data_IF_839138781292
#
_entry.id   IF_839138781292
#
_cell.length_a   1.000
_cell.length_b   1.000
_cell.length_c   1.000
_cell.angle_alpha   90.00
_cell.angle_beta   90.00
_cell.angle_gamma   90.00
#
_symmetry.space_group_name_H-M   'P 1'
#
loop_
_entity.id
_entity.type
_entity.pdbx_description
1 polymer ?
#
# COMPACT_ATOMS: atom_id res chain seq x y z
N UNK A 1 39.67 1.17 51.95
CA UNK A 1 38.83 0.28 51.20
C UNK A 1 38.01 0.93 50.46
N UNK A 2 38.14 1.09 49.25
CA UNK A 2 37.57 2.34 48.67
C UNK A 2 36.30 1.06 47.40
N UNK A 3 35.10 1.07 47.16
CA UNK A 3 34.13 0.17 46.06
C UNK A 3 34.44 0.01 45.08
N UNK A 4 34.36 -0.87 44.02
CA UNK A 4 34.58 -0.82 43.03
C UNK A 4 33.40 0.24 41.78
N UNK A 5 34.11 0.06 41.11
CA UNK A 5 33.00 0.58 39.50
C UNK A 5 32.15 -0.41 39.22
N UNK A 6 31.18 -0.56 39.19
CA UNK A 6 29.54 -1.09 38.37
C UNK A 6 29.91 -0.68 36.57
N UNK A 7 30.36 -2.21 36.12
CA UNK A 7 30.27 -2.24 34.92
C UNK A 7 28.43 -1.84 34.05
N UNK A 8 28.39 -1.26 33.80
CA UNK A 8 27.14 -0.80 32.43
C UNK A 8 27.65 -1.24 31.60
N UNK A 9 27.22 -2.59 31.43
CA UNK A 9 27.38 -3.35 29.85
C UNK A 9 25.38 -2.98 29.78
N UNK A 10 26.15 -2.33 28.55
CA UNK A 10 24.65 -1.85 27.53
C UNK A 10 24.29 -3.49 26.63
N UNK A 11 22.96 -3.74 26.60
CA UNK A 11 22.23 -4.81 26.46
C UNK A 11 22.35 -3.76 24.27
N UNK A 12 23.83 -4.00 23.97
CA UNK A 12 23.70 -4.55 22.19
C UNK A 12 22.15 -5.25 21.96
N UNK A 13 20.96 -4.27 21.61
CA UNK A 13 20.33 -4.53 20.74
C UNK A 13 20.78 -5.04 19.44
N UNK A 14 20.96 -6.64 19.27
CA UNK A 14 21.92 -7.01 18.11
C UNK A 14 20.49 -6.82 16.98
N UNK A 15 20.28 -5.99 16.41
CA UNK A 15 18.69 -5.65 15.07
C UNK A 15 19.23 -6.35 13.99
N UNK A 16 19.40 -7.95 13.72
CA UNK A 16 19.72 -8.31 12.47
C UNK A 16 18.45 -7.21 11.84
N UNK A 17 18.76 -6.22 10.95
CA UNK A 17 18.43 -5.64 10.05
C UNK A 17 18.20 -6.58 8.62
N UNK A 18 17.18 -7.62 8.59
CA UNK A 18 16.56 -8.08 7.23
C UNK A 18 16.41 -7.22 6.85
N UNK A 19 16.56 -7.24 5.47
CA UNK A 19 16.76 -6.19 4.56
C UNK A 19 15.34 -6.12 3.73
N UNK A 20 14.58 -5.96 4.20
CA UNK A 20 12.88 -5.69 3.64
C UNK A 20 13.76 -5.79 2.28
N UNK A 21 12.87 -6.45 0.92
CA UNK A 21 13.17 -5.79 -0.55
C UNK A 21 11.57 -5.49 -0.90
N UNK A 22 11.19 -5.07 -2.15
CA UNK A 22 10.29 -4.51 -2.83
C UNK A 22 9.40 -5.47 -3.36
N UNK A 23 7.88 -5.34 -2.87
CA UNK A 23 6.90 -6.21 -3.39
C UNK A 23 7.07 -6.32 -5.33
N UNK A 24 7.49 -5.25 -5.60
CA UNK A 24 7.45 -5.33 -7.24
C UNK A 24 8.66 -5.23 -7.67
N UNK A 25 10.10 -5.10 -7.05
CA UNK A 25 11.05 -5.29 -7.56
C UNK A 25 11.84 -5.90 -6.65
N UNK A 26 11.65 -7.05 -6.81
CA UNK A 26 12.14 -8.43 -5.87
C UNK A 26 13.88 -8.02 -5.62
N UNK A 27 14.77 -7.66 -6.15
CA UNK A 27 15.95 -7.39 -5.85
C UNK A 27 16.45 -5.93 -5.72
N UNK A 28 15.70 -5.25 -5.30
CA UNK A 28 15.82 -3.74 -4.74
C UNK A 28 15.23 -3.65 -3.19
N UNK A 29 16.65 -3.01 -2.48
CA UNK A 29 16.26 -3.62 -0.96
C UNK A 29 15.87 -2.30 -0.87
N UNK A 30 14.59 -1.51 -0.03
CA UNK A 30 13.48 -0.72 0.82
C UNK A 30 14.55 0.12 1.43
N UNK A 31 14.31 1.46 0.97
CA UNK A 31 15.01 2.43 2.13
C UNK A 31 13.99 2.74 2.54
N UNK A 32 14.43 3.21 3.71
CA UNK A 32 13.87 3.56 5.32
C UNK A 32 13.35 5.40 4.70
N UNK A 33 12.24 5.74 4.94
CA UNK A 33 11.92 7.02 4.88
C UNK A 33 12.28 7.90 6.65
N UNK A 34 13.10 9.16 6.23
CA UNK A 34 13.91 9.86 7.47
C UNK A 34 12.57 10.35 7.72
N UNK A 35 12.47 10.64 9.52
CA UNK A 35 11.09 11.74 10.15
C UNK A 35 9.93 11.04 10.28
N UNK A 36 9.63 9.33 9.40
CA UNK A 36 8.32 9.22 9.75
C UNK A 36 8.21 8.00 10.61
N UNK A 37 9.18 7.46 11.08
CA UNK A 37 9.00 6.25 12.10
C UNK A 37 8.17 7.04 13.51
N UNK A 38 6.86 5.96 13.06
CA UNK A 38 5.79 5.95 14.52
C UNK A 38 7.24 4.64 15.21
N UNK A 39 6.51 4.63 16.47
CA UNK A 39 7.26 3.55 17.39
C UNK A 39 6.87 2.29 16.73
N UNK A 40 5.69 1.79 15.88
CA UNK A 40 4.99 0.82 15.61
C UNK A 40 4.94 0.75 14.14
N UNK A 41 5.18 1.26 13.26
CA UNK A 41 5.60 1.89 12.17
C UNK A 41 6.57 2.21 11.19
N UNK A 42 6.93 1.44 10.21
CA UNK A 42 8.33 1.94 9.41
C UNK A 42 7.34 2.08 7.84
N UNK A 43 8.05 2.90 7.63
CA UNK A 43 7.55 3.59 5.78
C UNK A 43 8.81 3.65 5.50
N UNK A 44 8.65 2.64 4.32
CA UNK A 44 9.83 2.42 3.36
C UNK A 44 9.44 3.32 1.76
N UNK A 45 10.77 2.85 0.79
CA UNK A 45 10.55 3.53 -0.38
C UNK A 45 11.27 2.69 -1.32
N UNK A 46 11.01 2.41 -2.37
CA UNK A 46 11.95 1.31 -3.32
C UNK A 46 12.45 2.61 -4.29
N UNK A 47 13.28 2.28 -4.52
CA UNK A 47 14.73 3.42 -4.86
C UNK A 47 14.56 3.32 -6.71
N UNK A 48 14.10 2.17 -7.25
CA UNK A 48 13.78 1.44 -8.48
C UNK A 48 12.54 2.30 -8.54
N UNK A 49 11.49 1.30 -8.49
CA UNK A 49 9.94 2.00 -8.89
C UNK A 49 9.00 3.24 -8.02
N UNK A 50 9.37 3.39 -7.19
CA UNK A 50 9.71 4.93 -6.28
C UNK A 50 7.96 4.70 -5.28
N UNK A 51 7.76 3.57 -5.46
CA UNK A 51 6.56 2.60 -4.71
C UNK A 51 6.92 3.15 -3.13
N UNK A 52 6.32 3.22 -2.24
CA UNK A 52 6.05 3.84 -1.21
C UNK A 52 5.00 2.85 -0.34
N UNK A 53 5.61 2.33 0.56
CA UNK A 53 5.86 0.57 1.46
C UNK A 53 5.16 1.21 3.00
N UNK A 54 4.44 0.44 3.60
CA UNK A 54 4.42 0.73 5.25
C UNK A 54 4.24 -0.81 6.17
N UNK A 55 5.15 -1.15 6.97
CA UNK A 55 5.22 -2.18 7.50
C UNK A 55 5.45 -2.28 8.90
N UNK A 56 4.50 -2.71 9.71
CA UNK A 56 4.35 -3.15 11.48
C UNK A 56 5.34 -3.60 11.51
N UNK A 57 5.67 -3.60 12.76
CA UNK A 57 6.26 -4.37 13.53
C UNK A 57 5.89 -6.00 13.87
N UNK A 58 6.79 -6.97 13.32
CA UNK A 58 6.25 -8.08 12.83
C UNK A 58 4.90 -8.82 12.25
N UNK A 59 4.96 -7.30 11.06
CA UNK A 59 3.24 -7.38 9.95
C UNK A 59 4.04 -7.29 8.92
N UNK A 60 3.63 -7.90 7.85
CA UNK A 60 3.75 -7.66 6.52
C UNK A 60 3.62 -6.27 6.09
N UNK A 61 4.52 -6.70 4.74
CA UNK A 61 5.24 -5.66 4.10
C UNK A 61 3.96 -4.58 3.44
N UNK A 62 3.09 -3.66 3.52
CA UNK A 62 2.24 -3.32 2.71
C UNK A 62 2.41 -1.94 1.77
N UNK A 63 1.66 -1.71 0.68
CA UNK A 63 1.23 -0.48 0.17
C UNK A 63 1.04 0.64 1.51
N UNK A 64 1.54 1.83 1.06
CA UNK A 64 1.54 2.59 2.15
C UNK A 64 0.24 3.63 1.85
N UNK A 65 0.01 4.25 3.05
CA UNK A 65 -1.54 5.22 2.92
C UNK A 65 -1.11 6.19 1.79
N UNK A 66 -2.06 6.30 0.93
CA UNK A 66 -2.00 7.38 0.01
C UNK A 66 -1.84 6.66 -1.74
N UNK A 67 -1.49 5.45 -1.55
CA UNK A 67 -1.57 4.29 -2.46
C UNK A 67 -2.48 4.26 -3.08
N UNK A 68 -2.73 3.81 -4.20
CA UNK A 68 -4.44 3.77 -4.66
C UNK A 68 -5.15 2.87 -4.32
N UNK A 69 -4.58 1.46 -4.40
CA UNK A 69 -5.64 0.03 -3.28
C UNK A 69 -5.26 0.61 -1.77
N UNK A 70 -4.90 0.83 -1.03
CA UNK A 70 -4.71 1.65 -0.06
C UNK A 70 -5.66 2.78 0.33
N UNK A 71 -6.08 3.62 -0.57
CA UNK A 71 -6.99 4.58 -0.69
C UNK A 71 -8.64 4.28 -0.87
N UNK A 72 -8.53 3.14 -2.46
CA UNK A 72 -9.79 2.19 -2.14
C UNK A 72 -10.38 1.19 -1.73
N UNK A 73 -9.32 0.86 -0.58
CA UNK A 73 -9.81 -0.11 0.19
C UNK A 73 -10.38 0.68 1.83
N UNK A 74 -9.46 2.22 1.73
CA UNK A 74 -9.63 2.75 2.85
C UNK A 74 -11.12 2.91 3.09
N UNK A 75 -11.64 3.27 2.25
CA UNK A 75 -13.40 3.68 1.76
C UNK A 75 -14.15 2.97 2.01
N UNK A 76 -13.76 1.59 2.47
CA UNK A 76 -14.98 0.33 3.03
C UNK A 76 -14.07 -0.02 3.90
N UNK A 77 -12.81 0.42 4.95
CA UNK A 77 -12.25 -0.19 6.23
C UNK A 77 -13.50 -0.74 7.21
N UNK A 78 -14.33 -0.06 7.18
CA UNK A 78 -15.57 -0.52 8.26
C UNK A 78 -16.65 -1.43 7.84
N UNK A 79 -17.28 -1.59 6.48
CA UNK A 79 -18.32 -1.84 6.08
C UNK A 79 -17.85 -3.56 5.95
N UNK A 80 -18.72 -4.41 6.33
CA UNK A 80 -18.87 -5.94 6.24
C UNK A 80 -19.58 -6.01 4.46
N UNK A 81 -19.81 -5.13 3.90
CA UNK A 81 -20.37 -5.51 2.52
C UNK A 81 -19.14 -4.69 1.60
N UNK A 82 -17.60 -4.35 1.10
CA UNK A 82 -17.42 -3.44 0.19
C UNK A 82 -18.11 -3.80 -1.33
N UNK A 83 -18.36 -4.45 -1.65
CA UNK A 83 -18.89 -4.73 -2.89
C UNK A 83 -19.85 -3.81 -3.54
N UNK A 84 -20.64 -3.07 -2.06
CA UNK A 84 -21.93 -2.25 -2.52
C UNK A 84 -21.55 -1.01 -2.24
N UNK A 85 -20.73 -0.98 -2.14
CA UNK A 85 -19.94 0.54 -1.57
C UNK A 85 -19.22 0.99 -2.69
N UNK A 86 -18.75 0.17 -4.19
CA UNK A 86 -17.64 0.19 -4.98
C UNK A 86 -18.07 1.14 -6.05
N UNK A 87 -19.43 1.60 -6.35
CA UNK A 87 -19.45 3.22 -7.26
C UNK A 87 -19.56 3.96 -6.33
N UNK A 88 -20.43 4.23 -5.06
CA UNK A 88 -19.77 5.52 -4.59
C UNK A 88 -18.58 5.65 -3.62
N UNK A 89 -17.26 4.69 -3.54
CA UNK A 89 -16.19 4.98 -3.63
C UNK A 89 -14.99 5.56 -4.90
N UNK A 90 -15.42 4.55 -6.27
CA UNK A 90 -15.62 5.19 -7.31
C UNK A 90 -15.73 6.50 -7.52
N UNK A 91 -16.90 6.72 -7.48
CA UNK A 91 -17.50 8.33 -7.53
C UNK A 91 -16.29 9.53 -6.58
N UNK A 92 -16.46 9.21 -5.74
CA UNK A 92 -15.62 9.82 -4.55
C UNK A 92 -14.23 9.40 -4.94
N UNK A 93 -13.52 8.99 -5.88
CA UNK A 93 -12.16 8.95 -5.84
C UNK A 93 -12.07 9.71 -7.44
N UNK A 94 -12.96 9.57 -8.44
CA UNK A 94 -13.23 10.58 -9.38
C UNK A 94 -13.02 12.24 -8.61
N UNK A 95 -14.11 12.39 -7.67
CA UNK A 95 -14.08 13.50 -7.17
C UNK A 95 -12.58 14.71 -6.83
N UNK A 96 -11.75 15.14 -7.62
CA UNK A 96 -10.63 15.94 -7.48
C UNK A 96 -9.26 15.21 -7.59
N UNK A 97 -9.73 14.41 -9.14
CA UNK A 97 -8.00 13.41 -9.66
C UNK A 97 -8.43 13.69 -11.55
N UNK A 98 -7.57 14.59 -11.82
CA UNK A 98 -7.86 15.23 -13.34
C UNK A 98 -7.59 13.24 -13.88
N UNK A 99 -8.59 12.93 -15.42
CA UNK A 99 -8.34 12.08 -16.35
C UNK A 99 -7.30 11.33 -15.92
N UNK A 100 -6.10 12.08 -16.11
CA UNK A 100 -4.71 11.13 -16.39
C UNK A 100 -3.78 10.82 -14.97
N UNK A 101 -4.53 11.43 -14.27
CA UNK A 101 -4.16 11.27 -12.54
C UNK A 101 -4.62 9.53 -12.17
N UNK A 102 -6.53 9.55 -12.78
CA UNK A 102 -7.43 8.65 -12.18
C UNK A 102 -7.01 7.43 -13.34
N UNK A 103 -6.46 7.64 -14.72
CA UNK A 103 -5.99 6.71 -15.27
C UNK A 103 -4.33 6.11 -14.95
N UNK A 104 -3.85 6.38 -14.13
CA UNK A 104 -2.67 6.32 -13.24
C UNK A 104 -2.93 5.47 -11.94
N UNK A 105 -4.23 5.85 -11.44
CA UNK A 105 -4.96 5.23 -10.02
C UNK A 105 -5.33 3.82 -10.82
N UNK A 106 -6.60 4.05 -11.54
CA UNK A 106 -6.59 2.39 -12.54
C UNK A 106 -5.06 1.32 -13.04
N UNK A 107 -4.59 2.23 -13.21
CA UNK A 107 -3.45 1.18 -13.54
C UNK A 107 -2.74 0.81 -12.34
N UNK A 108 -1.87 1.15 -11.37
CA UNK A 108 -1.92 0.19 -10.17
C UNK A 108 -2.65 -0.49 -9.63
N UNK A 109 -3.80 -0.72 -9.79
CA UNK A 109 -5.13 -1.26 -9.15
C UNK A 109 -5.06 -2.25 -9.99
N UNK A 110 -5.01 -2.55 -11.23
CA UNK A 110 -5.30 -3.18 -12.21
C UNK A 110 -4.25 -4.25 -12.18
N UNK A 111 -2.69 -3.52 -11.91
CA UNK A 111 -1.61 -4.07 -11.87
C UNK A 111 -1.25 -5.15 -10.53
N UNK A 112 -1.66 -4.79 -9.34
CA UNK A 112 -2.46 -6.04 -8.35
C UNK A 112 -3.36 -6.38 -8.32
N UNK A 113 -4.59 -6.21 -9.40
CA UNK A 113 -5.27 -7.48 -9.62
C UNK A 113 -4.38 -8.69 -10.68
N UNK A 114 -4.11 -8.43 -11.45
CA UNK A 114 -3.12 -9.10 -12.28
C UNK A 114 -1.92 -9.65 -11.80
N UNK A 115 -1.03 -9.13 -11.19
CA UNK A 115 -0.03 -9.69 -10.45
C UNK A 115 -0.15 -9.37 -9.01
N UNK A 116 -0.81 -10.49 -8.14
CA UNK A 116 -0.72 -9.76 -6.40
C UNK A 116 0.97 -10.05 -6.09
N UNK A 117 0.81 -9.27 -5.35
CA UNK A 117 2.21 -8.76 -4.48
C UNK A 117 2.21 -8.95 -3.07
N UNK A 118 1.13 -8.74 -2.60
CA UNK A 118 0.51 -8.87 -1.13
C UNK A 118 -1.31 -9.30 -1.00
N UNK A 119 -0.91 -9.60 0.13
CA UNK A 119 -2.66 -9.64 0.57
C UNK A 119 -3.25 -8.77 0.95
N UNK A 120 -4.25 -8.00 0.27
CA UNK A 120 -4.53 -6.49 0.05
C UNK A 120 -5.66 -6.23 1.22
N UNK A 121 -6.00 -7.40 2.28
CA UNK A 121 -6.56 -7.18 3.42
C UNK A 121 -5.76 -6.83 4.60
N UNK A 122 -4.76 -7.71 4.76
CA UNK A 122 -3.71 -6.49 5.24
C UNK A 122 -3.39 -5.25 5.27
N UNK A 123 -3.59 -4.62 4.02
CA UNK A 123 -3.58 -3.30 3.84
C UNK A 123 -4.58 -2.16 5.07
N UNK A 124 -4.47 -1.75 6.41
CA UNK A 124 -5.16 -1.28 7.37
C UNK A 124 -6.13 -2.07 7.78
N UNK A 125 -5.16 -3.33 7.83
CA UNK A 125 -6.16 -4.49 8.67
C UNK A 125 -7.54 -4.50 8.35
N UNK A 126 -7.88 -4.46 7.17
CA UNK A 126 -9.46 -4.47 6.60
C UNK A 126 -9.95 -6.22 6.84
N UNK A 127 -11.03 -6.17 7.62
CA UNK A 127 -11.46 -7.27 8.11
C UNK A 127 -12.27 -7.97 6.93
N UNK A 128 -12.57 -7.66 6.07
CA UNK A 128 -13.37 -8.37 4.80
C UNK A 128 -12.39 -9.47 4.64
N UNK A 129 -12.78 -10.52 3.65
CA UNK A 129 -12.17 -11.49 2.95
C UNK A 129 -11.12 -11.17 2.46
N UNK A 130 -10.12 -11.64 2.15
CA UNK A 130 -9.10 -11.01 0.65
C UNK A 130 -10.18 -11.22 -0.73
N UNK A 131 -10.45 -12.32 -1.08
CA UNK A 131 -11.20 -12.58 -2.14
C UNK A 131 -12.57 -11.46 -1.94
N UNK A 132 -12.93 -10.94 -1.78
CA UNK A 132 -14.15 -9.74 -1.35
C UNK A 132 -13.02 -8.14 -1.34
N UNK A 133 -12.01 -8.51 -0.93
CA UNK A 133 -11.43 -7.20 -1.05
C UNK A 133 -10.95 -6.98 -2.24
N UNK A 134 -10.12 -8.12 -3.48
CA UNK A 134 -10.17 -8.16 -4.57
C UNK A 134 -11.19 -7.71 -5.35
N UNK A 135 -12.33 -8.38 -5.10
CA UNK A 135 -13.55 -7.90 -6.02
C UNK A 135 -14.29 -6.89 -6.08
N UNK A 136 -13.76 -6.12 -4.15
CA UNK A 136 -14.43 -4.97 -4.76
C UNK A 136 -12.96 -3.84 -5.46
N UNK A 137 -12.37 -4.17 -5.43
CA UNK A 137 -11.03 -3.36 -5.84
C UNK A 137 -11.44 -3.50 -7.29
N UNK A 138 -11.69 -4.96 -8.24
CA UNK A 138 -12.30 -4.75 -9.34
C UNK A 138 -13.51 -4.05 -9.86
N UNK A 139 -14.55 -4.05 -8.98
CA UNK A 139 -15.41 -3.32 -9.16
C UNK A 139 -14.85 -1.49 -9.02
N UNK A 140 -14.46 -1.26 -8.67
CA UNK A 140 -14.13 -0.06 -8.47
C UNK A 140 -13.44 0.52 -9.54
N UNK A 141 -12.84 -0.64 -10.26
CA UNK A 141 -12.02 -0.44 -11.69
C UNK A 141 -13.21 0.01 -12.63
N UNK A 142 -13.79 -1.02 -12.56
CA UNK A 142 -14.95 -0.64 -13.85
C UNK A 142 -15.44 0.50 -13.37
N UNK A 143 -16.00 0.98 -12.09
CA UNK A 143 -16.61 2.17 -12.27
C UNK A 143 -15.71 2.94 -13.13
N UNK A 144 -14.68 3.35 -12.18
CA UNK A 144 -13.76 3.94 -13.15
C UNK A 144 -13.67 4.16 -14.49
N UNK A 145 -13.39 3.48 -15.28
CA UNK A 145 -13.30 2.87 -16.71
C UNK A 145 -14.35 3.59 -17.07
N UNK A 146 -15.39 3.03 -16.87
CA UNK A 146 -16.82 3.74 -17.36
C UNK A 146 -16.43 5.33 -18.14
N UNK A 147 -16.24 5.65 -17.12
CA UNK A 147 -15.92 7.40 -17.16
C UNK A 147 -14.88 8.07 -17.55
N UNK A 148 -14.17 6.97 -18.42
CA UNK A 148 -12.81 7.68 -19.00
C UNK A 148 -13.12 7.93 -20.51
N UNK A 149 -12.95 8.91 -21.50
CA UNK A 149 -13.28 9.30 -22.88
C UNK A 149 -11.93 8.27 -23.42
N UNK A 150 -12.52 8.02 -24.30
CA UNK A 150 -11.31 7.18 -25.02
C UNK A 150 -10.22 7.85 -25.84
N UNK A 151 -10.03 8.83 -26.06
CA UNK A 151 -8.52 9.41 -25.85
C UNK A 151 -7.50 9.08 -24.97
N UNK A 152 -8.42 9.12 -23.43
CA UNK A 152 -7.26 8.92 -22.41
C UNK A 152 -6.82 6.99 -22.58
N UNK A 153 -7.82 6.43 -22.95
CA UNK A 153 -7.60 5.03 -23.30
C UNK A 153 -6.57 4.46 -24.30
N UNK A 154 -6.83 5.53 -25.48
CA UNK A 154 -6.03 5.13 -26.54
C UNK A 154 -4.47 5.41 -26.55
N UNK A 155 -3.80 6.87 -25.94
CA UNK A 155 -2.75 6.96 -25.66
C UNK A 155 -1.99 5.71 -24.57
N UNK A 156 -2.96 4.44 -24.72
CA UNK A 156 -2.32 3.57 -23.87
C UNK A 156 -2.20 1.94 -24.36
N UNK A 157 -2.43 2.16 -26.07
CA UNK A 157 -1.77 0.89 -26.58
C UNK A 157 -0.36 1.21 -27.22
N UNK A 158 0.57 -0.23 -26.60
CA UNK A 158 1.73 -0.21 -27.03
C UNK A 158 2.35 -0.07 -28.89
#
# INVERSE_FOLDING_TARGET
MAPEPRKQGSPQCSGSSEQTNCLRCPSTALRLLPGEPTQTIAFLQCPACLRHYAQKAGGPLTYRWGHPISLALYGVLFTTEPLTEAQRIADALRQGRTPEALALFIEEIELELAHPTQQVRDILGNRSPEAACREFLAAVVRHLTLTLTPAVKASRAP
#
